data_IF_163853782456
#
_entry.id   IF_163853782456
#
_cell.length_a   1.000
_cell.length_b   1.000
_cell.length_c   1.000
_cell.angle_alpha   90.00
_cell.angle_beta   90.00
_cell.angle_gamma   90.00
#
_symmetry.space_group_name_H-M   'P 1'
#
loop_
_entity.id
_entity.type
_entity.pdbx_description
1 polymer ?
#
# COMPACT_ATOMS: atom_id res chain seq x y z
N UNK A 1 -4.61 10.99 -11.82
CA UNK A 1 -4.84 12.36 -10.43
C UNK A 1 -6.47 12.23 -9.83
N UNK A 2 -7.47 11.57 -10.93
CA UNK A 2 -8.90 11.81 -11.02
C UNK A 2 -9.17 10.99 -9.00
N UNK A 3 -8.45 10.35 -8.54
CA UNK A 3 -8.84 9.91 -6.94
C UNK A 3 -8.30 11.24 -5.88
N UNK A 4 -7.13 11.67 -6.41
CA UNK A 4 -5.98 12.62 -5.42
C UNK A 4 -5.87 11.87 -4.55
N UNK A 5 -5.21 10.48 -3.81
CA UNK A 5 -5.17 9.82 -3.46
C UNK A 5 -3.80 9.53 -4.43
N UNK A 6 -2.43 10.01 -3.17
CA UNK A 6 -1.25 9.68 -3.71
C UNK A 6 -0.66 8.67 -2.48
N UNK A 7 0.50 8.30 -3.13
CA UNK A 7 1.12 7.01 -1.73
C UNK A 7 1.50 7.22 -0.30
N UNK A 8 1.37 8.33 -0.34
CA UNK A 8 1.74 9.00 0.98
C UNK A 8 0.12 8.67 1.95
N UNK A 9 -0.99 10.14 1.21
CA UNK A 9 -2.03 9.61 1.88
C UNK A 9 -2.65 8.14 2.04
N UNK A 10 -2.38 7.39 1.07
CA UNK A 10 -3.18 5.92 1.01
C UNK A 10 -1.96 5.57 2.50
N UNK A 11 -1.04 5.73 2.76
CA UNK A 11 -0.28 4.79 3.42
C UNK A 11 -0.43 5.60 4.90
N UNK A 12 -1.17 7.07 4.93
CA UNK A 12 -1.49 7.49 6.61
C UNK A 12 -3.18 6.34 6.95
N UNK A 13 -4.04 6.34 5.45
CA UNK A 13 -5.07 5.79 5.85
C UNK A 13 -5.19 4.28 6.82
N UNK A 14 -4.36 3.66 5.40
CA UNK A 14 -4.20 2.07 5.68
C UNK A 14 -2.70 1.52 6.59
N UNK A 15 -1.80 2.63 7.16
CA UNK A 15 -1.03 2.33 7.91
C UNK A 15 -1.47 1.27 9.30
N UNK A 16 -2.29 2.48 10.17
CA UNK A 16 -2.71 1.17 11.04
C UNK A 16 -3.52 0.41 10.84
N UNK A 17 -4.21 -0.42 9.59
CA UNK A 17 -5.01 -1.21 9.80
C UNK A 17 -3.80 -2.09 9.41
N UNK A 18 -2.75 -1.83 8.46
CA UNK A 18 -1.75 -2.72 7.94
C UNK A 18 -0.65 -3.29 9.01
N UNK A 19 -0.29 -2.30 9.95
CA UNK A 19 0.66 -2.68 11.21
C UNK A 19 -0.09 -1.74 12.32
N UNK A 20 0.18 -2.92 13.35
CA UNK A 20 -0.73 -2.45 14.66
C UNK A 20 0.77 -1.92 15.38
N UNK A 21 0.47 -1.13 16.03
CA UNK A 21 1.88 -0.75 17.12
C UNK A 21 1.95 -1.87 18.16
N UNK A 22 3.26 -1.86 18.06
CA UNK A 22 3.44 -3.05 19.05
C UNK A 22 3.47 -2.66 20.66
N UNK A 23 2.94 -3.75 21.42
CA UNK A 23 2.44 -3.65 22.78
C UNK A 23 4.16 -2.57 23.37
N UNK A 24 3.75 -1.88 24.11
CA UNK A 24 4.28 -0.96 25.02
C UNK A 24 4.98 -0.05 24.11
N UNK A 25 4.48 0.22 23.38
CA UNK A 25 4.93 1.51 22.07
C UNK A 25 3.52 2.56 21.95
N UNK A 26 3.46 3.88 21.46
CA UNK A 26 2.64 4.67 21.92
C UNK A 26 2.37 5.17 20.39
N UNK A 27 1.18 4.93 19.44
CA UNK A 27 0.98 5.31 18.05
C UNK A 27 1.41 6.47 17.61
N UNK A 28 1.52 7.46 18.35
CA UNK A 28 2.12 8.90 17.58
C UNK A 28 3.40 8.49 17.38
N UNK A 29 4.40 8.32 18.02
CA UNK A 29 5.94 8.20 17.92
C UNK A 29 6.10 6.99 17.12
N UNK A 30 5.31 5.83 16.41
CA UNK A 30 5.66 5.02 15.69
C UNK A 30 4.79 5.29 14.37
N UNK A 31 3.53 6.18 13.89
CA UNK A 31 3.02 6.63 13.00
C UNK A 31 4.08 7.10 12.01
N UNK A 32 4.74 7.73 11.82
CA UNK A 32 5.84 8.27 10.86
C UNK A 32 6.86 7.32 9.76
N UNK A 33 7.40 5.77 11.33
CA UNK A 33 7.87 4.91 10.57
C UNK A 33 7.00 4.09 9.95
N UNK A 34 5.85 3.65 10.68
CA UNK A 34 4.44 3.05 9.86
C UNK A 34 4.14 3.28 8.47
N UNK A 35 3.66 4.64 8.37
CA UNK A 35 3.36 5.19 7.30
C UNK A 35 4.32 5.72 6.22
N UNK A 36 5.77 5.65 6.33
CA UNK A 36 7.18 5.53 5.61
C UNK A 36 7.12 3.78 5.37
N UNK A 37 6.91 3.00 5.80
CA UNK A 37 7.16 1.78 5.70
C UNK A 37 5.59 1.13 4.51
N UNK A 38 4.59 1.62 4.66
CA UNK A 38 3.11 1.11 4.18
C UNK A 38 3.26 2.09 2.47
N UNK A 39 3.88 3.46 2.70
CA UNK A 39 4.14 3.91 1.16
C UNK A 39 5.33 3.34 0.69
N UNK A 40 6.40 3.03 1.42
CA UNK A 40 7.46 2.68 0.25
C UNK A 40 6.67 1.09 -0.11
N UNK A 41 5.96 0.27 0.83
CA UNK A 41 5.05 -1.07 -0.20
C UNK A 41 4.70 -0.65 -1.23
N UNK A 42 3.82 0.77 -1.00
CA UNK A 42 2.89 1.00 -2.06
C UNK A 42 4.07 0.97 -3.49
N UNK A 43 4.57 1.99 -3.09
CA UNK A 43 5.88 2.52 -4.66
C UNK A 43 6.31 1.56 -5.21
N UNK A 44 7.04 0.29 -4.48
CA UNK A 44 8.03 -0.84 -4.27
C UNK A 44 7.04 -1.86 -4.91
N UNK A 45 5.67 -2.04 -5.25
CA UNK A 45 5.07 -3.40 -4.40
C UNK A 45 5.27 -4.46 -5.45
N UNK A 46 5.80 -4.01 -6.82
CA UNK A 46 6.14 -5.36 -7.86
C UNK A 46 7.63 -5.55 -7.70
N UNK A 47 8.59 -4.72 -7.11
CA UNK A 47 9.84 -5.44 -6.45
C UNK A 47 10.15 -6.33 -5.21
N UNK A 48 8.72 -6.02 -4.55
CA UNK A 48 8.16 -6.18 -2.90
C UNK A 48 7.55 -8.00 -3.18
N UNK A 49 6.60 -7.92 -3.87
CA UNK A 49 5.96 -9.18 -3.72
C UNK A 49 6.14 -10.10 -5.24
N UNK A 50 5.91 -11.10 -5.40
CA UNK A 50 6.26 -11.93 -6.53
C UNK A 50 5.33 -11.72 -7.93
N UNK A 51 5.57 -11.35 -9.09
CA UNK A 51 4.63 -11.51 -10.07
C UNK A 51 3.03 -11.96 -10.44
N UNK A 52 2.05 -12.21 -10.61
CA UNK A 52 0.82 -12.43 -11.18
C UNK A 52 1.42 -13.68 -11.60
N UNK A 53 2.22 -14.76 -12.50
CA UNK A 53 2.57 -15.32 -12.71
C UNK A 53 3.20 -16.17 -12.08
N UNK A 54 3.35 -16.04 -11.23
CA UNK A 54 3.87 -16.64 -9.69
C UNK A 54 3.43 -16.79 -8.77
N UNK A 55 2.22 -16.24 -8.45
CA UNK A 55 1.21 -16.38 -7.47
C UNK A 55 -0.05 -17.40 -8.34
N UNK A 56 -0.63 -18.48 -7.02
CA UNK A 56 -1.45 -19.00 -7.47
C UNK A 56 -2.54 -18.24 -6.80
N UNK A 57 -4.05 -17.95 -7.70
CA UNK A 57 -5.28 -17.39 -7.24
C UNK A 57 -5.80 -16.59 -8.40
N UNK A 58 -7.37 -16.11 -8.12
CA UNK A 58 -7.54 -14.84 -8.79
C UNK A 58 -6.67 -14.01 -9.25
N UNK A 59 -6.41 -13.65 -10.54
CA UNK A 59 -6.04 -12.15 -11.42
C UNK A 59 -7.02 -11.05 -10.94
N UNK A 60 -6.81 -10.24 -10.01
CA UNK A 60 -7.69 -9.18 -10.38
C UNK A 60 -7.47 -7.77 -11.29
N UNK A 61 -7.93 -7.56 -12.15
CA UNK A 61 -7.92 -6.04 -12.83
C UNK A 61 -8.01 -4.88 -12.45
N UNK A 62 -7.12 -4.15 -12.96
CA UNK A 62 -7.45 -2.80 -12.62
C UNK A 62 -8.99 -2.20 -13.39
N UNK A 63 -9.81 -2.47 -12.86
CA UNK A 63 -11.19 -2.14 -13.62
C UNK A 63 -11.13 -0.56 -14.38
N UNK A 64 -10.78 -0.48 -15.50
CA UNK A 64 -11.17 0.62 -16.41
C UNK A 64 -9.89 1.58 -15.84
N UNK A 65 -8.31 1.26 -16.52
CA UNK A 65 -7.81 2.40 -17.71
C UNK A 65 -7.60 1.98 -18.78
N UNK A 66 -8.13 1.35 -19.57
CA UNK A 66 -7.74 0.92 -20.68
C UNK A 66 -8.70 1.26 -21.76
N UNK A 67 -9.06 3.07 -21.11
CA UNK A 67 -9.47 3.90 -22.96
C UNK A 67 -8.13 4.44 -23.60
N UNK A 68 -7.73 3.10 -24.30
CA UNK A 68 -6.87 4.04 -25.59
C UNK A 68 -7.12 2.83 -26.78
N UNK A 69 -8.26 2.72 -27.38
CA UNK A 69 -8.35 2.52 -28.52
C UNK A 69 -9.08 3.32 -29.44
#
# INVERSE_FOLDING_TARGET
>A
DDNMMDPYNLAICFGPTLMSVPEGHDQVSCQAHVNELIKTIIIHHESIFPGPRELEGPIYDRGGAAEEY
#
